data_IF_167628943601
#
_entry.id   IF_167628943601
#
_cell.length_a   1.000
_cell.length_b   1.000
_cell.length_c   1.000
_cell.angle_alpha   90.00
_cell.angle_beta   90.00
_cell.angle_gamma   90.00
#
_symmetry.space_group_name_H-M   'P 1'
#
loop_
_entity.id
_entity.type
_entity.pdbx_description
1 polymer ?
#
# COMPACT_ATOMS: atom_id res chain seq x y z
N UNK A 1 25.37 -20.96 47.03
CA UNK A 1 23.93 -20.95 48.05
C UNK A 1 23.88 -19.35 48.02
N UNK A 2 22.42 -18.81 48.44
CA UNK A 2 22.00 -17.53 48.48
C UNK A 2 22.18 -16.45 47.84
N UNK A 3 21.17 -16.05 46.81
CA UNK A 3 20.53 -15.09 47.24
C UNK A 3 20.61 -13.51 47.68
N UNK A 4 20.79 -12.32 47.07
CA UNK A 4 20.12 -11.11 47.32
C UNK A 4 19.53 -10.53 45.77
N UNK A 5 18.73 -9.97 45.31
CA UNK A 5 17.91 -8.94 46.03
C UNK A 5 17.95 -7.93 46.77
N UNK A 6 17.32 -6.83 46.86
CA UNK A 6 17.02 -5.84 45.55
C UNK A 6 16.00 -4.94 46.60
N UNK A 7 15.68 -3.38 45.56
CA UNK A 7 15.27 -2.27 46.18
C UNK A 7 16.02 -0.79 46.81
N UNK A 8 16.41 0.20 46.53
CA UNK A 8 14.89 1.20 46.35
C UNK A 8 15.41 2.24 45.91
N UNK A 9 15.08 3.72 44.90
CA UNK A 9 14.47 4.46 45.18
C UNK A 9 13.94 5.02 44.19
N UNK A 10 12.77 5.76 44.56
CA UNK A 10 11.37 6.01 43.45
C UNK A 10 11.09 7.69 43.89
N UNK A 11 10.12 7.83 43.16
CA UNK A 11 9.10 9.62 43.23
C UNK A 11 10.51 10.90 42.17
N UNK A 12 10.05 11.30 41.84
CA UNK A 12 8.60 12.12 41.46
C UNK A 12 7.49 12.26 40.44
N UNK A 13 6.18 12.35 40.09
CA UNK A 13 5.56 12.87 39.24
C UNK A 13 5.84 13.77 38.52
N UNK A 14 5.30 14.14 37.03
CA UNK A 14 4.54 15.07 36.94
C UNK A 14 3.17 14.50 35.75
N UNK A 15 1.70 14.42 36.29
CA UNK A 15 0.82 13.67 35.65
C UNK A 15 0.01 15.21 34.92
N UNK A 16 -0.25 14.86 33.52
CA UNK A 16 -1.09 15.91 32.72
C UNK A 16 -1.73 15.10 32.26
N UNK A 17 -3.26 15.55 33.06
CA UNK A 17 -4.17 14.54 32.44
C UNK A 17 -5.31 15.11 31.15
N UNK A 18 -5.09 14.00 30.00
CA UNK A 18 -6.19 14.35 28.82
C UNK A 18 -7.69 14.19 29.17
N UNK A 19 -8.47 14.86 29.26
CA UNK A 19 -10.02 14.87 29.32
C UNK A 19 -10.34 14.29 27.95
N UNK A 20 -11.18 13.26 28.12
CA UNK A 20 -12.11 13.23 27.17
C UNK A 20 -13.00 13.71 26.43
N UNK A 21 -12.70 13.97 24.74
CA UNK A 21 -13.66 14.93 24.28
C UNK A 21 -14.98 14.14 24.08
N UNK A 22 -16.11 14.75 24.23
CA UNK A 22 -17.14 14.04 24.10
C UNK A 22 -17.16 14.68 22.99
N UNK A 23 -18.39 14.39 21.73
CA UNK A 23 -18.54 14.19 20.68
C UNK A 23 -20.11 15.01 20.18
N UNK A 24 -20.13 16.22 20.90
CA UNK A 24 -21.24 16.90 20.95
C UNK A 24 -21.18 18.53 20.38
N UNK A 25 -20.32 18.97 20.19
CA UNK A 25 -19.63 20.42 19.69
C UNK A 25 -20.07 20.59 18.33
N UNK A 26 -20.54 19.42 17.70
CA UNK A 26 -20.67 19.41 16.09
C UNK A 26 -21.91 20.12 15.57
N UNK A 27 -22.69 21.21 16.78
CA UNK A 27 -23.34 21.74 15.84
C UNK A 27 -23.85 23.52 16.93
N UNK A 28 -24.35 24.03 15.97
CA UNK A 28 -25.12 25.60 16.37
C UNK A 28 -23.64 26.70 15.79
N UNK A 29 -24.44 27.70 14.98
CA UNK A 29 -24.28 29.05 14.74
C UNK A 29 -22.97 29.53 13.68
N UNK A 30 -22.85 30.38 12.63
CA UNK A 30 -24.15 31.24 12.45
C UNK A 30 -24.08 31.26 11.18
N UNK A 31 -25.57 31.35 10.49
CA UNK A 31 -26.75 31.93 9.31
C UNK A 31 -26.13 33.57 8.93
N UNK A 32 -25.09 33.87 7.63
CA UNK A 32 -25.16 35.05 7.14
C UNK A 32 -26.08 35.17 6.06
N UNK A 33 -27.26 36.20 6.32
CA UNK A 33 -28.20 36.62 4.84
C UNK A 33 -27.03 37.55 4.04
N UNK A 34 -26.85 37.29 2.72
CA UNK A 34 -26.64 38.10 2.19
C UNK A 34 -27.19 38.09 0.61
N UNK A 35 -28.11 38.86 0.98
CA UNK A 35 -29.32 39.29 -0.47
C UNK A 35 -28.31 39.89 -1.53
N UNK A 36 -27.90 39.12 -3.05
CA UNK A 36 -27.88 40.17 -4.05
C UNK A 36 -28.80 39.90 -5.05
N UNK A 37 -29.37 40.56 -5.73
CA UNK A 37 -30.58 40.43 -6.70
C UNK A 37 -29.89 41.21 -8.06
N UNK A 38 -30.72 40.68 -8.94
CA UNK A 38 -30.98 40.85 -10.45
C UNK A 38 -29.64 41.07 -11.39
N UNK A 39 -29.68 40.53 -12.45
CA UNK A 39 -28.79 40.45 -13.99
C UNK A 39 -29.11 39.22 -15.36
N UNK A 40 -30.24 39.38 -15.70
CA UNK A 40 -30.66 38.39 -16.75
C UNK A 40 -30.48 39.16 -17.98
N UNK A 41 -29.73 38.51 -18.89
CA UNK A 41 -29.61 38.46 -20.18
C UNK A 41 -29.20 37.52 -21.01
N UNK A 42 -29.31 36.56 -21.75
CA UNK A 42 -30.39 36.78 -22.79
C UNK A 42 -29.56 36.62 -24.21
N UNK A 43 -29.44 35.69 -25.10
CA UNK A 43 -29.56 35.14 -26.27
C UNK A 43 -28.19 34.76 -26.78
N UNK A 44 -28.17 33.75 -27.59
CA UNK A 44 -27.24 33.05 -28.35
C UNK A 44 -26.82 33.16 -29.80
N UNK A 45 -25.63 32.91 -30.54
CA UNK A 45 -25.92 32.48 -32.03
C UNK A 45 -24.17 31.88 -31.90
N UNK A 46 -24.28 31.55 -33.74
CA UNK A 46 -23.25 30.77 -33.88
C UNK A 46 -21.94 31.11 -34.61
N UNK A 47 -20.67 30.68 -34.72
CA UNK A 47 -19.61 30.98 -35.34
C UNK A 47 -19.00 31.89 -35.13
N UNK A 48 -17.28 32.10 -35.89
CA UNK A 48 -17.06 30.89 -36.48
C UNK A 48 -15.58 31.72 -37.54
N UNK A 49 -14.26 31.30 -37.05
CA UNK A 49 -13.28 31.27 -37.81
C UNK A 49 -12.59 32.79 -37.85
N UNK A 50 -11.05 32.80 -37.85
CA UNK A 50 -10.82 34.18 -38.85
C UNK A 50 -9.52 35.37 -38.02
N UNK A 51 -8.12 34.96 -37.85
CA UNK A 51 -7.49 35.23 -37.50
C UNK A 51 -7.12 36.82 -37.47
N UNK A 52 -5.60 37.91 -36.76
CA UNK A 52 -5.00 38.35 -36.49
C UNK A 52 -5.37 39.47 -35.97
N UNK A 53 -4.46 40.27 -35.39
CA UNK A 53 -3.36 41.15 -35.11
C UNK A 53 -3.64 42.67 -34.03
N UNK A 54 -2.92 42.71 -32.97
CA UNK A 54 -2.53 43.89 -32.60
C UNK A 54 -2.11 43.39 -30.96
N UNK A 55 -1.18 44.02 -30.46
CA UNK A 55 -0.70 44.30 -29.12
C UNK A 55 -1.71 45.38 -28.36
N UNK A 56 -1.98 45.18 -27.17
CA UNK A 56 -2.48 46.02 -26.23
C UNK A 56 -1.90 45.72 -24.80
N UNK A 57 -1.12 46.70 -23.97
CA UNK A 57 -1.26 47.01 -22.78
C UNK A 57 -2.11 46.54 -22.26
N UNK A 58 -2.05 45.53 -21.02
CA UNK A 58 -2.66 45.35 -19.60
C UNK A 58 -2.31 45.89 -18.51
N UNK A 59 -2.70 46.78 -17.87
CA UNK A 59 -2.08 47.26 -16.50
C UNK A 59 -3.64 47.02 -15.62
N UNK A 60 -3.34 46.46 -14.66
CA UNK A 60 -3.94 46.33 -13.38
C UNK A 60 -5.20 45.68 -13.16
N UNK A 61 -5.59 44.41 -12.65
CA UNK A 61 -5.66 43.96 -11.41
C UNK A 61 -5.83 42.65 -11.08
N UNK A 62 -5.25 41.97 -10.33
CA UNK A 62 -4.92 40.95 -10.11
C UNK A 62 -5.77 40.53 -8.65
N UNK A 63 -7.03 39.98 -9.36
CA UNK A 63 -8.24 39.14 -8.27
C UNK A 63 -6.71 37.70 -8.02
N UNK A 64 -7.05 37.24 -6.78
CA UNK A 64 -6.49 36.08 -6.23
C UNK A 64 -8.06 35.17 -6.48
N UNK A 65 -8.25 34.54 -7.43
CA UNK A 65 -9.45 33.47 -7.43
C UNK A 65 -8.72 32.70 -7.40
N UNK A 66 -8.29 31.89 -6.59
CA UNK A 66 -7.18 30.90 -5.99
C UNK A 66 -8.04 29.33 -6.11
N UNK A 67 -7.58 28.97 -7.95
CA UNK A 67 -7.73 27.80 -8.59
C UNK A 67 -6.68 27.41 -7.67
N UNK A 68 -6.44 26.17 -7.03
CA UNK A 68 -5.51 25.66 -6.50
C UNK A 68 -5.60 24.11 -7.51
N UNK A 69 -4.92 23.94 -8.19
CA UNK A 69 -4.54 23.11 -9.38
C UNK A 69 -4.34 22.20 -8.70
N UNK A 70 -4.68 20.79 -9.03
CA UNK A 70 -4.58 19.61 -8.54
C UNK A 70 -3.24 18.82 -8.68
N UNK A 71 -1.87 19.54 -8.58
CA UNK A 71 -0.53 19.41 -8.60
C UNK A 71 -0.09 17.62 -7.51
N UNK A 72 -1.16 17.08 -7.48
CA UNK A 72 -0.87 15.72 -6.37
C UNK A 72 -0.04 14.60 -7.13
N UNK A 73 0.12 14.28 -8.59
CA UNK A 73 0.78 13.59 -9.34
C UNK A 73 2.31 13.18 -9.24
N UNK A 74 2.56 12.88 -8.51
CA UNK A 74 3.72 12.24 -7.90
C UNK A 74 4.70 10.83 -8.70
N UNK A 75 4.87 10.34 -9.39
CA UNK A 75 5.16 9.07 -9.59
C UNK A 75 4.22 8.16 -10.31
N UNK A 76 3.31 8.94 -11.71
CA UNK A 76 3.16 7.58 -12.28
C UNK A 76 3.32 7.85 -13.60
N UNK A 77 4.32 6.65 -13.92
CA UNK A 77 4.62 6.03 -14.95
C UNK A 77 3.63 5.67 -15.97
N UNK A 78 3.46 5.96 -17.00
CA UNK A 78 2.50 6.08 -18.57
C UNK A 78 1.47 4.27 -18.49
N UNK A 79 0.38 4.63 -18.52
CA UNK A 79 -0.37 3.54 -18.40
C UNK A 79 -0.01 1.79 -19.07
N UNK A 80 0.66 2.34 -19.61
CA UNK A 80 1.46 0.96 -21.04
C UNK A 80 2.19 -0.42 -20.45
N UNK A 81 2.82 -0.38 -19.17
CA UNK A 81 3.80 -1.36 -18.71
C UNK A 81 3.29 -2.18 -17.13
N UNK A 82 2.48 -1.74 -16.62
CA UNK A 82 1.67 -2.24 -14.84
C UNK A 82 1.40 -3.36 -15.01
N UNK A 83 2.22 -4.52 -15.78
CA UNK A 83 2.21 -6.06 -15.87
C UNK A 83 2.70 -6.77 -15.14
N UNK A 84 3.81 -6.79 -14.29
CA UNK A 84 5.01 -7.40 -13.82
C UNK A 84 5.53 -6.91 -12.97
N UNK A 85 5.60 -8.27 -11.77
CA UNK A 85 6.08 -7.32 -10.50
C UNK A 85 7.51 -6.45 -10.47
N UNK A 86 7.42 -5.49 -9.73
CA UNK A 86 8.50 -4.74 -9.76
C UNK A 86 9.31 -4.98 -8.32
N UNK A 87 9.58 -5.82 -8.41
CA UNK A 87 9.98 -6.81 -7.21
C UNK A 87 11.48 -5.84 -5.96
N UNK A 88 12.41 -4.98 -6.80
CA UNK A 88 13.51 -4.48 -6.66
C UNK A 88 13.08 -2.92 -6.00
N UNK A 89 11.75 -2.51 -6.22
CA UNK A 89 10.65 -1.18 -5.70
C UNK A 89 10.62 -1.98 -4.26
N UNK A 90 11.11 -2.30 -3.54
CA UNK A 90 11.26 -3.08 -2.12
C UNK A 90 10.64 -2.57 -1.30
N UNK A 91 9.05 -3.00 -1.04
CA UNK A 91 8.36 -2.31 0.27
C UNK A 91 8.53 -2.33 1.48
N UNK A 92 9.59 -3.22 1.70
CA UNK A 92 10.35 -4.50 2.75
C UNK A 92 11.27 -4.29 3.05
N UNK A 93 12.45 -4.09 3.13
CA UNK A 93 13.50 -3.85 3.26
C UNK A 93 14.39 -3.13 4.04
N UNK A 94 13.58 -1.63 3.48
CA UNK A 94 14.42 -0.40 4.35
C UNK A 94 13.13 0.62 4.52
N UNK A 95 12.02 0.53 3.96
CA UNK A 95 10.64 1.13 4.58
C UNK A 95 10.34 1.14 5.98
N UNK A 96 10.33 -0.11 6.39
CA UNK A 96 10.15 0.09 7.98
C UNK A 96 10.79 0.89 9.03
N UNK A 97 12.07 1.72 8.53
CA UNK A 97 12.85 2.26 8.86
C UNK A 97 12.26 4.14 9.66
N UNK A 98 11.57 4.99 8.24
CA UNK A 98 10.88 5.76 8.48
C UNK A 98 10.18 6.07 7.19
N UNK A 99 8.75 5.80 7.18
CA UNK A 99 7.37 6.42 6.29
C UNK A 99 7.48 5.58 4.85
N UNK A 100 6.36 4.36 5.45
CA UNK A 100 5.08 4.68 4.59
C UNK A 100 4.32 6.27 5.18
N UNK A 101 5.17 6.86 4.69
CA UNK A 101 4.77 8.07 4.66
C UNK A 101 3.47 8.73 3.79
N UNK A 102 2.34 8.43 4.53
CA UNK A 102 0.82 7.79 3.95
C UNK A 102 0.59 8.50 2.98
N UNK A 103 0.39 7.96 2.05
CA UNK A 103 -0.40 8.08 0.60
C UNK A 103 -1.08 9.48 0.99
N UNK A 104 -0.87 10.78 0.79
CA UNK A 104 -1.88 12.20 0.81
C UNK A 104 -3.28 11.91 -0.06
N UNK A 105 -4.39 11.05 0.99
CA UNK A 105 -5.39 10.97 0.29
C UNK A 105 -6.21 12.91 0.36
N UNK A 106 -6.22 13.14 -0.77
CA UNK A 106 -5.96 14.42 -1.02
C UNK A 106 -7.83 14.74 -0.58
N UNK A 107 -8.05 15.77 0.37
CA UNK A 107 -9.32 15.68 1.15
C UNK A 107 -10.89 16.39 -0.21
N UNK A 108 -10.18 16.47 -1.31
CA UNK A 108 -10.97 16.92 -2.29
C UNK A 108 -10.99 16.06 -3.85
N UNK A 109 -11.23 14.68 -3.61
CA UNK A 109 -11.74 13.88 -4.37
C UNK A 109 -11.64 12.70 -4.49
N UNK A 110 -11.78 11.59 -4.45
CA UNK A 110 -11.92 10.31 -5.36
C UNK A 110 -12.29 10.55 -7.30
N UNK A 111 -11.20 10.22 -7.88
CA UNK A 111 -11.56 10.41 -9.20
C UNK A 111 -12.84 9.50 -9.85
N UNK A 112 -12.96 9.43 -10.96
CA UNK A 112 -14.03 9.12 -11.81
C UNK A 112 -14.07 7.90 -11.76
N UNK A 113 -13.50 6.66 -11.38
CA UNK A 113 -13.50 5.58 -11.55
C UNK A 113 -14.48 5.05 -10.80
N UNK A 114 -14.84 4.94 -9.62
CA UNK A 114 -15.88 4.70 -8.70
C UNK A 114 -17.04 5.31 -9.22
N UNK A 115 -17.61 6.06 -9.90
CA UNK A 115 -18.74 6.34 -10.56
C UNK A 115 -19.12 5.66 -12.44
N UNK A 116 -17.98 4.26 -12.38
CA UNK A 116 -17.93 3.53 -13.81
C UNK A 116 -19.33 2.49 -13.42
N UNK A 117 -20.03 1.86 -14.35
CA UNK A 117 -20.54 1.05 -14.73
C UNK A 117 -20.11 -0.44 -14.35
N UNK A 118 -18.85 -0.48 -14.52
CA UNK A 118 -17.65 -1.93 -14.29
C UNK A 118 -17.14 -2.04 -13.43
N UNK A 119 -17.04 -1.25 -12.25
CA UNK A 119 -15.95 -1.77 -11.08
C UNK A 119 -15.93 -3.07 -10.61
N UNK A 120 -16.84 -3.43 -10.09
CA UNK A 120 -17.04 -4.95 -10.29
C UNK A 120 -16.25 -5.78 -11.30
N UNK A 121 -15.61 -5.54 -12.52
CA UNK A 121 -14.16 -6.14 -12.95
C UNK A 121 -13.09 -5.61 -13.24
N UNK A 122 -12.70 -4.73 -12.60
CA UNK A 122 -11.35 -4.09 -12.56
C UNK A 122 -10.87 -3.87 -11.32
N UNK A 123 -9.91 -3.65 -10.79
CA UNK A 123 -8.70 -3.51 -9.62
C UNK A 123 -8.98 -1.75 -9.53
N UNK A 124 -9.52 -1.66 -8.06
CA UNK A 124 -9.49 0.04 -8.08
C UNK A 124 -8.48 0.60 -6.45
N UNK A 125 -8.00 1.49 -7.19
CA UNK A 125 -7.55 2.46 -6.01
C UNK A 125 -8.49 3.49 -4.70
N UNK A 126 -7.47 3.70 -4.09
CA UNK A 126 -8.08 5.11 -3.19
C UNK A 126 -7.86 6.63 -4.16
N UNK A 127 -7.26 6.77 -5.08
CA UNK A 127 -6.95 7.94 -6.02
C UNK A 127 -8.39 7.53 -7.18
N UNK A 128 -8.79 5.98 -7.46
CA UNK A 128 -10.17 6.02 -8.44
C UNK A 128 -9.30 5.37 -9.53
N UNK A 129 -8.13 5.43 -9.46
CA UNK A 129 -7.45 4.79 -11.06
C UNK A 129 -8.04 3.24 -10.83
N UNK A 130 -8.40 3.09 -12.50
CA UNK A 130 -9.03 1.77 -12.56
C UNK A 130 -7.51 0.71 -13.41
N UNK A 131 -7.51 -0.57 -12.64
CA UNK A 131 -6.76 -1.42 -13.69
C UNK A 131 -7.35 -3.03 -14.24
N UNK A 132 -6.67 -3.08 -14.71
CA UNK A 132 -7.16 -4.43 -15.30
C UNK A 132 -7.32 -5.73 -14.26
N UNK A 133 -8.81 -6.09 -14.50
CA UNK A 133 -8.73 -7.07 -13.21
C UNK A 133 -8.00 -8.45 -13.43
N UNK A 134 -7.78 -8.80 -12.07
CA UNK A 134 -6.91 -9.74 -11.78
C UNK A 134 -7.53 -10.81 -10.81
N UNK A 135 -7.44 -12.05 -11.06
CA UNK A 135 -8.07 -13.27 -10.25
C UNK A 135 -7.04 -14.44 -9.42
N UNK A 136 -7.10 -14.57 -8.58
CA UNK A 136 -6.23 -14.63 -7.59
C UNK A 136 -7.01 -16.25 -6.79
N UNK A 137 -6.46 -17.80 -7.71
CA UNK A 137 -7.06 -19.24 -7.32
C UNK A 137 -6.17 -19.57 -6.31
N UNK A 138 -6.70 -19.83 -5.39
CA UNK A 138 -6.85 -20.79 -4.15
C UNK A 138 -7.75 -21.82 -3.37
N UNK A 139 -7.34 -22.97 -2.90
CA UNK A 139 -8.28 -23.49 -1.95
C UNK A 139 -8.21 -23.46 -0.32
N UNK A 140 -9.12 -22.97 0.14
CA UNK A 140 -8.68 -22.03 1.24
C UNK A 140 -9.27 -22.97 2.51
N UNK A 141 -9.82 -24.54 2.16
CA UNK A 141 -9.63 -25.62 2.74
C UNK A 141 -8.20 -25.81 3.25
N UNK A 142 -7.19 -26.01 2.56
CA UNK A 142 -5.40 -26.57 2.25
C UNK A 142 -4.83 -24.92 3.15
N UNK A 143 -5.43 -23.99 3.37
CA UNK A 143 -4.61 -23.18 4.41
C UNK A 143 -5.17 -23.03 5.63
N UNK A 144 -3.71 -23.10 6.62
CA UNK A 144 -3.72 -23.59 7.70
C UNK A 144 -3.88 -22.71 8.48
N UNK A 145 -5.24 -22.50 9.30
CA UNK A 145 -5.79 -21.78 10.26
C UNK A 145 -7.17 -20.92 9.30
N UNK A 146 -7.24 -21.12 8.47
CA UNK A 146 -8.65 -20.90 7.75
C UNK A 146 -10.01 -21.06 8.11
N UNK A 147 -10.59 -20.57 8.83
CA UNK A 147 -12.14 -21.16 9.45
C UNK A 147 -12.61 -21.93 8.60
N UNK A 148 -12.62 -22.60 7.79
CA UNK A 148 -13.66 -23.50 7.48
C UNK A 148 -13.98 -24.96 8.46
N UNK A 149 -15.03 -24.40 9.00
CA UNK A 149 -15.47 -26.00 10.13
C UNK A 149 -15.17 -27.32 9.47
N UNK A 150 -14.29 -27.64 9.87
CA UNK A 150 -13.79 -29.10 8.98
C UNK A 150 -13.41 -29.77 10.37
N UNK A 151 -14.23 -30.63 10.22
CA UNK A 151 -14.34 -31.85 11.68
C UNK A 151 -13.32 -32.73 11.62
N UNK A 152 -12.51 -32.94 12.49
CA UNK A 152 -11.65 -33.95 12.98
C UNK A 152 -11.76 -35.17 13.00
N UNK A 153 -12.31 -35.77 12.03
CA UNK A 153 -12.39 -37.21 11.64
C UNK A 153 -10.89 -38.12 12.03
N UNK A 154 -10.36 -38.60 13.24
CA UNK A 154 -9.10 -39.37 12.89
C UNK A 154 -9.41 -40.36 12.40
N UNK A 155 -9.07 -41.21 11.37
CA UNK A 155 -9.51 -42.71 11.29
C UNK A 155 -9.47 -43.42 10.00
N UNK A 156 -8.46 -42.69 9.11
CA UNK A 156 -8.64 -43.72 7.57
C UNK A 156 -7.40 -42.56 6.66
N UNK A 157 -6.74 -43.56 6.17
CA UNK A 157 -6.01 -42.89 4.70
C UNK A 157 -6.68 -42.96 3.85
N UNK A 158 -7.65 -41.80 3.66
CA UNK A 158 -8.79 -42.39 2.17
C UNK A 158 -7.46 -40.93 1.71
N UNK A 159 -7.40 -41.66 0.67
CA UNK A 159 -6.39 -40.39 -0.73
C UNK A 159 -7.53 -39.07 -0.74
N UNK A 160 -8.04 -38.25 0.14
CA UNK A 160 -8.79 -37.28 0.26
C UNK A 160 -8.72 -36.53 -0.76
N UNK A 161 -9.30 -36.05 -1.82
CA UNK A 161 -9.29 -35.11 -3.06
C UNK A 161 -8.52 -33.67 -2.63
N UNK A 162 -7.72 -33.36 -3.40
CA UNK A 162 -7.00 -32.28 -2.96
C UNK A 162 -8.65 -30.98 -3.15
N UNK A 163 -8.79 -30.22 -1.74
CA UNK A 163 -9.65 -29.67 -2.19
C UNK A 163 -9.53 -28.17 -3.49
N UNK A 164 -10.98 -28.41 -3.50
CA UNK A 164 -11.31 -27.19 -4.93
C UNK A 164 -10.48 -26.24 -4.99
N UNK A 165 -9.79 -25.40 -5.75
CA UNK A 165 -9.25 -24.43 -6.49
C UNK A 165 -10.45 -23.62 -6.44
N UNK A 166 -10.78 -22.51 -5.66
CA UNK A 166 -11.72 -21.69 -5.70
C UNK A 166 -11.14 -20.40 -6.51
N UNK A 167 -11.61 -19.56 -7.45
CA UNK A 167 -11.12 -18.26 -8.16
C UNK A 167 -11.47 -17.13 -7.29
N UNK A 168 -11.12 -16.36 -6.71
CA UNK A 168 -11.42 -14.84 -6.45
C UNK A 168 -11.03 -13.51 -6.54
N UNK A 169 -11.89 -12.63 -7.27
CA UNK A 169 -11.18 -11.55 -7.81
C UNK A 169 -10.39 -10.70 -6.83
N UNK A 170 -9.94 -9.95 -7.36
CA UNK A 170 -9.02 -8.49 -6.71
C UNK A 170 -10.01 -7.79 -6.92
N UNK A 171 -10.27 -6.98 -6.13
CA UNK A 171 -11.43 -6.33 -5.79
C UNK A 171 -10.45 -4.49 -6.18
N UNK A 172 -9.61 -4.64 -5.04
CA UNK A 172 -8.92 -3.45 -4.73
C UNK A 172 -7.92 -3.45 -4.66
N UNK A 173 -7.13 -2.29 -5.04
CA UNK A 173 -5.40 -1.95 -5.10
C UNK A 173 -4.94 -1.38 -3.56
N UNK A 174 -4.36 -2.22 -3.02
CA UNK A 174 -3.75 -1.49 -1.72
C UNK A 174 -2.50 -1.20 -2.00
N UNK A 175 -1.70 -1.25 -2.69
CA UNK A 175 -0.25 -0.90 -3.29
C UNK A 175 -0.07 -1.46 -4.73
N UNK A 176 1.44 -1.10 -5.02
CA UNK A 176 1.69 -1.84 -6.42
C UNK A 176 1.79 -3.10 -6.56
N UNK A 177 1.82 -3.75 -5.68
CA UNK A 177 2.29 -5.16 -5.70
C UNK A 177 1.11 -6.07 -4.60
N UNK A 178 -0.13 -5.49 -3.75
CA UNK A 178 -0.85 -5.65 -3.22
C UNK A 178 -2.01 -5.13 -3.43
N UNK A 179 -2.89 -6.51 -3.69
CA UNK A 179 -4.18 -6.65 -4.03
C UNK A 179 -5.49 -7.54 -2.92
N UNK A 180 -5.99 -6.36 -2.29
CA UNK A 180 -7.45 -7.30 -1.20
C UNK A 180 -8.60 -7.71 -2.41
N UNK A 181 -8.60 -9.04 -2.16
CA UNK A 181 -9.20 -9.82 -2.64
C UNK A 181 -10.75 -10.23 -2.36
N UNK A 182 -11.85 -10.40 -2.97
CA UNK A 182 -13.39 -10.39 -2.70
C UNK A 182 -13.47 -10.88 -0.81
N UNK A 183 -13.24 -11.73 -0.95
CA UNK A 183 -13.17 -12.72 0.20
C UNK A 183 -12.14 -12.17 1.95
N UNK A 184 -11.63 -10.42 1.65
CA UNK A 184 -10.81 -10.05 2.21
C UNK A 184 -9.04 -10.45 2.36
N UNK A 185 -8.50 -11.38 1.98
CA UNK A 185 -7.34 -11.94 2.04
C UNK A 185 -6.92 -10.96 1.00
N UNK A 186 -5.45 -10.44 1.37
CA UNK A 186 -4.26 -9.69 0.66
C UNK A 186 -3.43 -10.92 -0.06
N UNK A 187 -3.15 -10.41 -1.69
CA UNK A 187 -2.21 -11.29 -2.48
C UNK A 187 -1.15 -10.40 -2.78
N UNK A 188 -0.24 -10.96 -2.94
CA UNK A 188 1.13 -10.14 -3.59
C UNK A 188 1.38 -10.92 -4.92
N UNK A 189 1.33 -10.71 -5.81
CA UNK A 189 2.13 -11.42 -6.84
C UNK A 189 3.46 -11.49 -6.81
N UNK A 190 4.28 -12.70 -6.68
CA UNK A 190 5.66 -13.21 -7.20
C UNK A 190 5.98 -13.29 -8.43
N UNK A 191 5.05 -14.16 -8.83
CA UNK A 191 5.16 -14.64 -9.89
C UNK A 191 4.17 -14.64 -11.20
N UNK A 192 4.24 -15.36 -12.62
CA UNK A 192 3.12 -15.17 -13.34
C UNK A 192 2.36 -16.70 -12.80
N UNK A 193 3.15 -17.36 -12.07
CA UNK A 193 2.65 -18.92 -11.58
C UNK A 193 2.38 -18.66 -9.64
N UNK A 194 2.77 -17.68 -9.47
CA UNK A 194 2.57 -18.24 -8.06
C UNK A 194 2.37 -16.54 -7.17
N UNK A 195 1.83 -16.53 -5.80
CA UNK A 195 1.61 -15.58 -5.28
C UNK A 195 1.83 -15.83 -3.25
N UNK A 196 2.30 -14.50 -3.19
CA UNK A 196 1.98 -14.44 -1.58
C UNK A 196 0.74 -14.14 -0.95
N UNK A 197 0.09 -15.11 -0.36
CA UNK A 197 -1.21 -14.74 0.42
C UNK A 197 -1.30 -14.94 1.82
N UNK A 198 -1.48 -13.70 2.37
CA UNK A 198 -1.84 -13.43 3.76
C UNK A 198 -3.45 -13.43 4.25
N UNK A 199 -2.98 -13.77 5.06
CA UNK A 199 -4.48 -14.68 6.20
C UNK A 199 -4.59 -14.88 7.47
N UNK A 200 -5.30 -14.74 8.46
CA UNK A 200 -5.56 -15.14 9.67
C UNK A 200 -4.17 -14.97 10.51
N UNK A 201 -3.35 -14.45 10.37
CA UNK A 201 -1.80 -14.15 10.43
C UNK A 201 -1.15 -15.35 10.27
N UNK A 202 -1.56 -15.56 8.98
CA UNK A 202 -0.38 -16.68 7.95
C UNK A 202 0.00 -15.88 6.83
N UNK A 203 1.25 -16.17 6.03
CA UNK A 203 2.24 -15.88 5.18
C UNK A 203 1.99 -17.15 4.45
N UNK A 204 1.47 -17.77 3.15
CA UNK A 204 1.81 -19.11 2.54
C UNK A 204 1.61 -18.27 0.86
N UNK A 205 2.52 -19.24 0.53
CA UNK A 205 2.64 -19.24 -1.15
C UNK A 205 2.00 -20.05 -1.68
N UNK A 206 0.93 -19.96 -2.70
CA UNK A 206 0.36 -21.07 -3.40
C UNK A 206 0.93 -20.73 -4.78
N UNK A 207 0.66 -21.42 -5.22
CA UNK A 207 0.88 -22.35 -6.74
C UNK A 207 -0.66 -21.78 -7.52
N UNK A 208 -0.53 -20.68 -8.09
CA UNK A 208 -1.54 -20.10 -9.08
C UNK A 208 -2.09 -21.95 -9.76
N UNK A 209 -1.38 -21.86 -10.45
CA UNK A 209 -1.91 -23.23 -11.82
C UNK A 209 -3.17 -23.83 -10.89
N UNK A 210 -2.52 -24.74 -9.71
CA UNK A 210 -3.12 -25.63 -8.65
C UNK A 210 -3.95 -24.96 -7.77
N UNK A 211 -3.79 -23.81 -7.34
CA UNK A 211 -4.73 -23.20 -5.91
C UNK A 211 -3.92 -23.54 -4.91
N UNK A 212 -2.95 -24.21 -5.03
CA UNK A 212 -2.23 -25.72 -3.66
C UNK A 212 -1.61 -24.31 -2.99
N UNK A 213 -1.25 -24.90 -1.61
CA UNK A 213 0.19 -24.20 -0.79
C UNK A 213 1.05 -24.65 -1.11
N UNK A 214 2.35 -24.20 -1.23
CA UNK A 214 3.54 -24.50 -1.86
C UNK A 214 4.42 -24.32 -0.21
N UNK A 215 4.98 -23.38 0.54
CA UNK A 215 5.17 -23.27 1.74
C UNK A 215 4.42 -22.10 2.93
N UNK A 216 4.42 -22.51 3.77
CA UNK A 216 3.69 -21.61 5.07
C UNK A 216 5.34 -21.18 5.48
N UNK A 217 5.11 -19.63 5.75
CA UNK A 217 6.38 -18.69 6.10
C UNK A 217 5.55 -18.20 7.33
N UNK A 218 6.85 -18.18 8.36
CA UNK A 218 6.76 -17.23 9.20
C UNK A 218 5.75 -15.65 8.70
N UNK A 219 5.15 -15.52 9.85
CA UNK A 219 4.37 -14.33 9.52
C UNK A 219 5.17 -13.28 10.10
N UNK A 220 5.75 -12.01 9.04
CA UNK A 220 6.50 -10.70 9.39
C UNK A 220 4.81 -10.06 10.86
N UNK A 221 5.64 -9.44 11.37
CA UNK A 221 4.71 -8.86 12.20
C UNK A 221 4.98 -7.26 11.81
N UNK A 222 5.87 -6.76 11.31
CA UNK A 222 6.31 -5.79 10.89
C UNK A 222 5.28 -5.80 9.10
N UNK A 223 5.17 -6.19 8.48
CA UNK A 223 4.66 -6.31 7.41
C UNK A 223 2.97 -6.81 8.02
N UNK A 224 2.33 -7.42 8.42
CA UNK A 224 1.00 -7.06 9.04
C UNK A 224 0.46 -5.93 9.80
N UNK A 225 1.70 -5.25 10.42
CA UNK A 225 1.37 -3.79 10.78
C UNK A 225 1.04 -2.66 9.56
N UNK A 226 2.35 -2.87 8.72
CA UNK A 226 1.83 -2.17 7.72
C UNK A 226 0.68 -2.71 7.23
N UNK A 227 0.35 -3.68 6.44
CA UNK A 227 -1.03 -3.92 6.02
C UNK A 227 -2.07 -2.92 6.63
N UNK A 228 -1.82 -3.63 8.24
CA UNK A 228 -3.29 -3.47 9.21
C UNK A 228 -3.13 -1.34 8.96
N UNK A 229 -2.57 -0.66 8.78
CA UNK A 229 -2.05 1.01 8.94
C UNK A 229 -2.38 1.30 7.60
N UNK A 230 -2.26 0.44 6.61
CA UNK A 230 -2.58 1.04 5.21
C UNK A 230 -4.08 0.88 4.77
N UNK A 231 -4.41 -0.18 5.60
CA UNK A 231 -5.82 -0.62 5.04
C UNK A 231 -7.12 0.45 6.19
N UNK A 232 -6.49 1.24 7.23
CA UNK A 232 -6.61 1.46 8.11
C UNK A 232 -6.91 2.90 7.78
N UNK A 233 -6.05 3.38 7.10
CA UNK A 233 -5.41 4.96 6.22
C UNK A 233 -6.71 5.02 4.81
N UNK A 234 -6.40 4.31 4.55
CA UNK A 234 -7.11 4.06 2.98
C UNK A 234 -9.17 4.03 3.64
N UNK A 235 -9.33 3.31 4.24
CA UNK A 235 -10.67 2.56 4.73
C UNK A 235 -11.27 4.69 5.08
N UNK A 236 -10.59 5.07 6.21
CA UNK A 236 -10.59 6.64 6.98
C UNK A 236 -10.70 7.73 5.65
N UNK A 237 -9.95 7.55 4.59
CA UNK A 237 -9.83 8.76 3.50
C UNK A 237 -11.13 8.65 2.41
N UNK A 238 -11.33 6.90 2.51
CA UNK A 238 -12.50 6.61 1.89
C UNK A 238 -13.75 6.89 2.11
N UNK A 239 -14.06 6.73 3.73
CA UNK A 239 -15.35 6.76 4.55
C UNK A 239 -14.91 8.17 4.41
N UNK A 240 -14.07 9.40 4.77
CA UNK A 240 -14.24 10.63 4.77
C UNK A 240 -15.32 11.01 3.09
N UNK A 241 -14.33 10.88 2.26
CA UNK A 241 -15.07 10.54 0.47
C UNK A 241 -16.52 10.14 0.68
N UNK A 242 -16.70 9.32 1.63
CA UNK A 242 -17.80 8.79 1.24
C UNK A 242 -19.34 9.59 1.61
N UNK A 243 -18.70 10.54 3.18
CA UNK A 243 -20.04 11.28 3.78
C UNK A 243 -19.84 12.45 2.59
N UNK A 244 -18.82 13.09 2.25
CA UNK A 244 -19.01 14.58 1.45
C UNK A 244 -19.38 14.22 -0.03
N UNK A 245 -19.67 12.42 -0.53
CA UNK A 245 -20.76 12.39 -2.02
C UNK A 245 -22.13 12.08 -1.16
N UNK A 246 -22.32 11.42 0.17
CA UNK A 246 -23.62 11.68 0.28
C UNK A 246 -24.17 12.87 0.06
N UNK A 247 -23.19 14.34 0.89
CA UNK A 247 -23.96 15.50 1.04
C UNK A 247 -24.28 16.05 0.05
N UNK A 248 -23.22 15.90 -0.98
CA UNK A 248 -23.41 16.11 -2.56
C UNK A 248 -24.92 15.60 -3.13
N UNK A 249 -25.53 14.73 -2.94
CA UNK A 249 -26.33 14.17 -3.38
C UNK A 249 -28.03 15.04 -2.74
N UNK A 250 -27.60 15.26 -1.50
CA UNK A 250 -28.69 15.80 -0.55
C UNK A 250 -28.67 17.26 -1.51
N UNK A 251 -27.93 17.42 -2.43
CA UNK A 251 -27.94 19.11 -3.24
C UNK A 251 -29.09 18.95 -3.89
N UNK A 252 -29.70 20.36 -4.33
CA UNK A 252 -30.99 20.09 -5.22
C UNK A 252 -30.67 20.24 -6.85
N UNK A 253 -29.44 20.44 -7.01
CA UNK A 253 -29.00 20.93 -8.33
C UNK A 253 -28.74 19.06 -8.80
N UNK A 254 -27.75 18.50 -7.58
CA UNK A 254 -27.50 16.78 -8.76
C UNK A 254 -29.31 16.10 -8.56
N UNK A 255 -30.03 16.38 -7.69
CA UNK A 255 -31.51 15.83 -7.33
C UNK A 255 -32.55 16.08 -8.55
N UNK A 256 -32.39 17.20 -8.96
CA UNK A 256 -33.05 17.97 -10.33
C UNK A 256 -32.14 16.93 -11.47
N UNK A 257 -31.68 16.39 -11.75
CA UNK A 257 -30.67 15.76 -12.40
C UNK A 257 -30.56 14.11 -12.41
N UNK A 258 -31.86 13.23 -12.66
CA UNK A 258 -31.70 11.59 -12.49
C UNK A 258 -30.47 11.02 -12.70
N UNK A 259 -29.70 11.64 -13.73
CA UNK A 259 -28.61 10.98 -14.44
C UNK A 259 -27.12 11.59 -13.65
N UNK A 260 -27.37 12.60 -12.93
CA UNK A 260 -26.09 12.87 -12.17
C UNK A 260 -26.49 11.90 -10.45
N UNK A 261 -27.61 11.93 -10.38
CA UNK A 261 -28.12 11.62 -8.62
C UNK A 261 -27.63 9.93 -9.30
N UNK A 262 -27.92 9.38 -10.30
CA UNK A 262 -28.12 7.78 -10.36
C UNK A 262 -26.22 7.79 -10.83
N UNK A 263 -25.82 8.45 -11.44
CA UNK A 263 -23.88 8.18 -11.20
C UNK A 263 -23.21 8.01 -9.90
N UNK A 264 -23.61 9.67 -9.09
CA UNK A 264 -23.38 9.69 -7.66
C UNK A 264 -23.85 8.50 -6.68
N UNK A 265 -24.91 8.02 -6.69
CA UNK A 265 -25.75 6.99 -6.00
C UNK A 265 -24.82 5.95 -6.22
N UNK A 266 -24.19 5.56 -7.53
CA UNK A 266 -23.32 4.32 -7.67
C UNK A 266 -22.46 4.44 -7.33
N UNK A 267 -21.42 5.87 -7.33
CA UNK A 267 -19.96 6.30 -6.85
C UNK A 267 -20.11 6.01 -4.96
N UNK A 268 -21.33 6.43 -4.96
CA UNK A 268 -21.42 6.21 -3.01
C UNK A 268 -21.49 5.19 -2.85
N UNK A 269 -21.83 3.47 -3.21
CA UNK A 269 -22.25 2.59 -3.24
C UNK A 269 -20.86 1.77 -3.28
N UNK A 270 -20.29 1.97 -4.55
CA UNK A 270 -18.82 1.53 -4.96
C UNK A 270 -17.84 1.93 -4.10
N UNK A 271 -17.74 3.32 -3.58
CA UNK A 271 -16.81 3.80 -2.23
C UNK A 271 -17.14 2.74 -0.82
N UNK A 272 -19.10 2.60 -0.44
CA UNK A 272 -19.13 1.91 0.30
C UNK A 272 -18.69 0.46 0.54
N UNK A 273 -19.00 -0.24 -0.74
CA UNK A 273 -18.81 -1.55 -0.50
C UNK A 273 -17.20 -1.67 -0.52
N UNK A 274 -16.32 -0.80 -0.47
CA UNK A 274 -14.57 -1.07 -0.66
C UNK A 274 -14.38 -0.36 0.72
N UNK A 275 -15.06 0.26 0.96
CA UNK A 275 -14.57 0.56 2.65
C UNK A 275 -14.95 -0.74 3.68
N UNK A 276 -16.25 -1.23 3.25
CA UNK A 276 -16.46 -2.87 4.05
C UNK A 276 -15.79 -3.37 3.40
N UNK A 277 -14.65 -3.57 2.29
CA UNK A 277 -13.54 -4.46 1.86
C UNK A 277 -12.05 -4.65 2.81
N UNK A 278 -12.44 -3.28 2.94
CA UNK A 278 -11.49 -2.88 3.52
C UNK A 278 -11.12 -2.88 5.11
N UNK A 279 -12.22 -3.00 5.56
CA UNK A 279 -12.96 -3.18 6.86
C UNK A 279 -12.64 -5.10 7.40
N UNK A 280 -13.66 -5.55 6.30
CA UNK A 280 -13.07 -6.97 5.83
C UNK A 280 -11.59 -7.53 6.49
N UNK A 281 -11.10 -7.03 5.56
CA UNK A 281 -9.65 -7.04 4.92
C UNK A 281 -8.29 -7.01 6.30
N UNK A 282 -8.78 -6.14 7.43
CA UNK A 282 -8.17 -5.65 8.36
C UNK A 282 -8.66 -6.61 9.42
N UNK A 283 -9.92 -7.04 9.53
CA UNK A 283 -9.94 -8.39 10.67
C UNK A 283 -9.67 -9.38 10.34
N UNK A 284 -9.32 -10.04 8.94
CA UNK A 284 -8.76 -11.30 8.21
C UNK A 284 -7.09 -10.79 8.76
N UNK A 285 -6.78 -10.06 8.56
CA UNK A 285 -5.00 -9.77 8.99
C UNK A 285 -5.20 -9.78 10.96
N UNK A 286 -5.93 -9.92 11.65
CA UNK A 286 -6.29 -9.78 12.89
C UNK A 286 -6.27 -8.51 13.98
N UNK A 287 -5.92 -8.70 15.12
CA UNK A 287 -5.71 -7.47 15.67
C UNK A 287 -4.10 -6.76 15.55
N UNK A 288 -4.11 -4.99 14.80
CA UNK A 288 -2.78 -4.74 14.81
C UNK A 288 -2.87 -3.83 15.93
N UNK A 289 -1.27 -4.22 16.76
CA UNK A 289 -0.52 -3.25 17.98
C UNK A 289 -0.98 -2.08 17.61
N UNK A 290 -0.80 -0.74 18.29
CA UNK A 290 -1.23 0.43 18.55
C UNK A 290 0.43 0.61 18.05
N UNK A 291 1.53 0.09 18.52
CA UNK A 291 3.06 0.73 18.26
C UNK A 291 3.38 -0.18 16.98
N UNK A 292 4.53 0.33 16.19
CA UNK A 292 4.70 -0.46 15.21
C UNK A 292 5.82 -1.72 15.52
N UNK A 293 5.78 -2.73 15.36
CA UNK A 293 6.31 -3.70 15.83
C UNK A 293 8.08 -3.65 15.97
N UNK A 294 8.97 -4.09 16.13
CA UNK A 294 10.59 -3.96 16.01
C UNK A 294 10.94 -5.06 14.65
N UNK A 295 11.54 -4.36 13.65
CA UNK A 295 11.32 -5.01 12.37
C UNK A 295 12.65 -6.65 12.47
N UNK A 296 11.80 -7.55 11.59
CA UNK A 296 12.77 -9.05 11.97
C UNK A 296 13.73 -8.49 11.68
N UNK A 297 15.27 -8.63 12.22
CA UNK A 297 16.50 -9.12 12.24
C UNK A 297 16.62 -10.00 11.38
N UNK A 298 17.44 -10.08 10.13
CA UNK A 298 17.84 -10.86 9.05
C UNK A 298 18.69 -12.21 9.98
N UNK A 299 18.56 -13.44 9.32
CA UNK A 299 19.19 -14.65 9.68
C UNK A 299 20.82 -14.46 9.75
N UNK A 300 20.88 -13.73 8.94
CA UNK A 300 23.17 -13.46 9.17
C UNK A 300 22.98 -12.09 8.76
N UNK A 301 24.45 -11.41 8.84
CA UNK A 301 24.28 -9.80 8.30
C UNK A 301 24.89 -9.68 7.43
N UNK A 302 25.09 -10.85 6.14
CA UNK A 302 25.32 -10.84 4.70
C UNK A 302 23.90 -11.31 4.14
N UNK A 303 22.38 -11.90 4.61
CA UNK A 303 21.51 -12.07 4.51
C UNK A 303 20.49 -10.99 3.55
N UNK A 304 19.98 -10.92 2.23
CA UNK A 304 19.58 -9.84 2.11
C UNK A 304 18.19 -10.74 1.72
N UNK A 305 16.60 -10.17 2.23
CA UNK A 305 15.56 -10.56 2.30
C UNK A 305 15.15 -10.03 0.72
N UNK A 306 14.65 -11.27 -0.01
CA UNK A 306 13.87 -11.47 -1.36
C UNK A 306 12.28 -11.18 -1.10
N UNK A 307 11.45 -11.49 -0.12
CA UNK A 307 10.33 -10.82 -0.12
C UNK A 307 10.07 -11.60 1.61
N UNK A 308 9.01 -11.36 1.90
CA UNK A 308 8.69 -11.61 3.62
C UNK A 308 8.74 -13.03 4.04
N UNK A 309 9.98 -12.81 5.07
CA UNK A 309 10.16 -13.94 5.64
C UNK A 309 11.22 -15.08 4.51
N UNK A 310 11.36 -14.55 3.54
CA UNK A 310 12.37 -15.42 2.49
C UNK A 310 13.77 -14.34 2.18
N UNK A 311 14.85 -14.62 2.39
CA UNK A 311 15.88 -14.01 2.16
C UNK A 311 17.21 -15.28 1.17
N UNK A 312 18.35 -13.99 0.39
CA UNK A 312 19.27 -14.86 -0.41
C UNK A 312 20.66 -13.89 0.54
N UNK A 313 21.71 -15.12 0.68
CA UNK A 313 22.62 -14.94 1.23
C UNK A 313 23.77 -13.85 -0.24
N UNK A 314 24.17 -12.77 0.46
CA UNK A 314 25.18 -12.21 -0.58
C UNK A 314 25.83 -12.67 -1.32
N UNK A 315 26.96 -14.35 -1.15
CA UNK A 315 27.71 -15.11 -1.63
C UNK A 315 26.60 -16.26 -2.73
N UNK A 316 25.62 -15.94 -2.56
CA UNK A 316 24.61 -16.62 -3.48
C UNK A 316 24.20 -18.32 -3.05
N UNK A 317 25.35 -19.00 -2.04
CA UNK A 317 25.35 -20.12 -1.99
C UNK A 317 24.06 -20.85 -1.07
N UNK A 318 23.23 -19.76 -0.33
CA UNK A 318 21.61 -20.00 -0.12
C UNK A 318 20.68 -18.76 0.01
N UNK A 319 19.57 -19.95 -0.36
CA UNK A 319 18.21 -19.10 0.19
C UNK A 319 18.29 -20.05 1.69
N UNK A 320 17.20 -18.31 2.40
CA UNK A 320 17.19 -19.34 3.94
C UNK A 320 15.54 -18.68 3.58
N UNK A 321 14.74 -19.81 4.47
CA UNK A 321 13.54 -19.66 5.34
C UNK A 321 12.90 -19.27 6.43
N UNK A 322 12.64 -18.41 6.36
CA UNK A 322 11.53 -18.10 8.03
C UNK A 322 10.66 -19.39 8.05
N UNK A 323 10.65 -20.05 8.49
CA UNK A 323 9.67 -21.26 8.54
C UNK A 323 8.52 -20.66 9.32
N UNK A 324 7.12 -21.22 9.13
CA UNK A 324 6.10 -20.72 10.06
C UNK A 324 6.32 -21.26 11.57
N UNK A 325 7.16 -21.92 12.06
CA UNK A 325 7.80 -22.16 13.30
C UNK A 325 8.45 -20.66 14.24
N UNK A 326 8.90 -20.37 13.16
CA UNK A 326 10.18 -19.62 13.39
C UNK A 326 11.73 -19.43 13.51
N UNK A 327 11.77 -21.38 13.06
CA UNK A 327 12.63 -21.60 12.92
C UNK A 327 13.63 -21.28 11.27
N UNK A 328 14.69 -21.29 11.03
CA UNK A 328 15.14 -21.00 9.65
C UNK A 328 15.30 -22.11 8.79
N UNK A 329 15.75 -22.25 7.84
CA UNK A 329 16.39 -23.06 6.86
C UNK A 329 16.93 -22.88 5.74
N UNK A 330 17.80 -23.36 5.32
CA UNK A 330 18.81 -23.17 4.39
C UNK A 330 18.85 -23.84 3.44
N UNK A 331 18.68 -23.42 1.63
CA UNK A 331 18.38 -24.32 1.06
C UNK A 331 19.05 -23.73 -0.12
N UNK A 332 20.25 -24.81 -0.75
CA UNK A 332 21.38 -24.47 -1.99
C UNK A 332 21.17 -25.14 -2.95
N UNK A 333 20.13 -25.62 -3.87
CA UNK A 333 19.66 -26.20 -5.10
C UNK A 333 19.82 -27.66 -4.67
N UNK A 334 20.53 -28.28 -3.36
CA UNK A 334 20.97 -30.07 -3.45
C UNK A 334 20.16 -30.14 -2.20
N UNK A 335 20.18 -29.64 -1.06
CA UNK A 335 19.79 -30.16 0.04
C UNK A 335 19.12 -28.84 1.13
N UNK A 336 18.05 -29.56 2.16
CA UNK A 336 17.68 -28.17 2.72
C UNK A 336 18.34 -28.15 4.24
N UNK A 337 18.77 -27.39 5.25
CA UNK A 337 19.88 -27.71 6.26
C UNK A 337 18.84 -26.59 7.17
N UNK A 338 19.71 -26.74 8.66
CA UNK A 338 19.09 -26.23 9.61
C UNK A 338 19.61 -24.88 9.71
N UNK A 339 21.24 -24.50 9.44
CA UNK A 339 22.24 -23.76 9.32
C UNK A 339 23.05 -23.90 8.26
N UNK A 340 24.02 -22.87 8.06
CA UNK A 340 25.03 -22.68 7.02
C UNK A 340 26.16 -23.93 6.82
N UNK A 341 26.52 -24.56 7.88
CA UNK A 341 27.18 -25.53 8.57
C UNK A 341 26.51 -26.91 7.89
N UNK A 342 25.23 -26.94 7.07
CA UNK A 342 24.45 -27.56 6.49
C UNK A 342 24.16 -28.78 7.74
N UNK A 343 23.99 -28.70 9.05
CA UNK A 343 23.01 -29.35 9.36
C UNK A 343 21.73 -30.05 9.27
N UNK A 344 21.46 -31.18 8.87
CA UNK A 344 20.56 -31.87 8.45
C UNK A 344 19.41 -31.74 9.55
N UNK A 345 18.30 -31.07 8.34
CA UNK A 345 16.84 -30.70 8.54
C UNK A 345 15.99 -32.46 8.05
N UNK A 346 14.98 -32.35 9.18
CA UNK A 346 14.01 -33.39 9.18
C UNK A 346 12.51 -32.94 7.94
N UNK A 347 13.04 -33.02 7.10
CA UNK A 347 11.91 -31.57 5.79
C UNK A 347 11.96 -32.45 4.41
N UNK A 348 10.58 -32.94 4.11
CA UNK A 348 11.25 -33.00 2.39
C UNK A 348 11.54 -31.45 1.73
N UNK A 349 12.46 -32.13 0.82
CA UNK A 349 13.14 -30.76 0.09
C UNK A 349 11.85 -30.10 -1.01
N UNK A 350 11.39 -28.23 -0.93
CA UNK A 350 10.61 -28.43 -1.24
C UNK A 350 10.84 -27.59 -2.64
N UNK A 351 11.14 -28.31 -3.84
CA UNK A 351 11.00 -28.29 -5.13
C UNK A 351 10.05 -27.15 -5.89
N UNK A 352 8.62 -27.16 -5.90
CA UNK A 352 7.73 -26.28 -5.51
C UNK A 352 8.29 -24.96 -5.43
N UNK A 353 8.96 -24.53 -4.41
CA UNK A 353 8.96 -23.74 -4.02
C UNK A 353 10.29 -22.81 -4.25
N UNK A 354 11.45 -23.66 -4.39
CA UNK A 354 12.76 -23.42 -4.93
C UNK A 354 12.32 -23.00 -6.53
N UNK A 355 11.30 -23.29 -7.22
CA UNK A 355 11.12 -22.45 -8.20
C UNK A 355 10.14 -21.11 -8.54
N UNK A 356 9.66 -20.76 -7.28
CA UNK A 356 9.08 -19.75 -7.30
C UNK A 356 10.08 -18.58 -7.36
N UNK A 357 10.71 -19.20 -5.88
CA UNK A 357 12.07 -18.09 -5.96
C UNK A 357 12.83 -17.76 -7.03
N UNK A 358 13.41 -19.39 -7.62
CA UNK A 358 14.18 -18.98 -9.01
C UNK A 358 13.68 -17.90 -10.01
N UNK A 359 12.05 -18.18 -9.93
CA UNK A 359 11.51 -17.59 -10.95
C UNK A 359 11.24 -15.82 -10.63
N UNK A 360 10.81 -15.62 -9.23
CA UNK A 360 11.11 -14.27 -8.93
C UNK A 360 12.37 -13.75 -8.73
N UNK A 361 13.35 -14.06 -8.97
CA UNK A 361 15.05 -13.65 -8.70
C UNK A 361 15.00 -13.49 -10.57
N UNK A 362 14.58 -14.41 -10.93
CA UNK A 362 14.61 -14.24 -12.79
C UNK A 362 14.31 -12.89 -12.77
N UNK A 363 12.49 -12.71 -12.69
CA UNK A 363 11.69 -11.85 -13.20
C UNK A 363 12.19 -10.10 -12.35
N UNK A 364 13.26 -10.29 -11.39
CA UNK A 364 14.07 -9.24 -10.31
C UNK A 364 15.03 -8.87 -11.38
N UNK A 365 15.69 -9.67 -11.58
CA UNK A 365 17.86 -10.00 -12.54
C UNK A 365 16.72 -8.76 -14.09
N UNK A 366 15.44 -9.23 -14.91
CA UNK A 366 15.13 -8.78 -15.83
C UNK A 366 14.72 -7.31 -15.74
N UNK A 367 13.82 -7.05 -14.83
CA UNK A 367 13.25 -5.82 -14.52
C UNK A 367 14.42 -4.48 -13.70
N UNK A 368 15.14 -5.11 -13.05
CA UNK A 368 16.38 -4.18 -12.90
C UNK A 368 16.73 -3.09 -13.33
N UNK A 369 16.74 -3.04 -14.62
CA UNK A 369 17.26 -1.97 -15.61
C UNK A 369 16.02 -0.86 -15.62
N UNK A 370 14.81 -1.43 -15.88
CA UNK A 370 13.41 -0.69 -16.07
C UNK A 370 12.95 -0.10 -14.55
N UNK A 371 13.54 -1.08 -13.29
CA UNK A 371 13.34 -0.44 -12.14
C UNK A 371 14.33 0.35 -11.44
N UNK A 372 15.41 0.70 -12.14
CA UNK A 372 16.55 1.87 -12.11
C UNK A 372 16.37 2.94 -12.32
N UNK A 373 15.90 2.80 -13.70
CA UNK A 373 15.31 4.31 -14.51
C UNK A 373 14.43 5.47 -13.82
N UNK A 374 13.02 4.06 -13.30
CA UNK A 374 12.47 4.40 -12.61
C UNK A 374 12.70 5.60 -11.43
N UNK A 375 13.33 4.84 -10.65
CA UNK A 375 13.51 5.10 -9.10
C UNK A 375 14.51 6.47 -9.10
N UNK A 376 15.34 6.79 -10.94
CA UNK A 376 16.52 8.05 -10.32
C UNK A 376 15.32 9.11 -11.13
N UNK A 377 14.41 8.90 -12.57
CA UNK A 377 13.09 9.56 -12.31
C UNK A 377 12.87 10.04 -10.76
N UNK A 378 11.72 9.35 -9.68
CA UNK A 378 11.88 9.88 -8.85
C UNK A 378 12.58 10.21 -7.95
N UNK A 379 13.63 10.59 -7.74
CA UNK A 379 14.86 11.07 -7.09
C UNK A 379 14.39 12.00 -7.55
N UNK A 380 14.38 12.55 -9.06
CA UNK A 380 14.40 14.21 -9.50
C UNK A 380 12.92 14.62 -9.03
N UNK A 381 11.67 13.76 -9.12
CA UNK A 381 10.46 14.57 -8.79
C UNK A 381 10.87 14.68 -7.45
N UNK A 382 11.07 14.21 -6.32
CA UNK A 382 10.87 14.13 -5.23
C UNK A 382 12.22 15.56 -4.49
N UNK A 383 13.18 15.45 -5.33
CA UNK A 383 13.99 16.58 -5.14
C UNK A 383 13.38 17.98 -5.71
N UNK A 384 12.33 18.24 -6.91
CA UNK A 384 11.57 19.12 -7.21
C UNK A 384 10.67 19.59 -5.98
N UNK A 385 10.03 18.51 -5.61
CA UNK A 385 9.15 18.71 -4.69
C UNK A 385 9.76 19.38 -3.23
N UNK A 386 10.83 19.21 -2.83
CA UNK A 386 11.31 19.75 -1.96
C UNK A 386 11.80 21.20 -2.11
N UNK A 387 12.25 21.27 -3.19
CA UNK A 387 12.60 22.72 -3.57
C UNK A 387 11.09 23.71 -3.44
N UNK A 388 9.82 23.43 -4.18
CA UNK A 388 8.65 23.76 -3.92
C UNK A 388 8.07 24.15 -2.88
N UNK A 389 8.31 22.67 -1.82
CA UNK A 389 7.76 22.91 -0.44
C UNK A 389 8.46 23.72 0.59
N UNK A 390 9.83 23.89 0.19
CA UNK A 390 10.87 24.80 0.72
C UNK A 390 10.52 26.16 0.84
N UNK A 391 10.28 26.81 -0.88
CA UNK A 391 9.64 27.83 -1.09
C UNK A 391 8.61 28.25 -0.66
N UNK A 392 7.42 27.29 -0.06
CA UNK A 392 6.07 27.50 0.10
C UNK A 392 6.00 27.91 1.95
N UNK A 393 7.36 26.84 2.30
CA UNK A 393 7.71 26.96 3.61
C UNK A 393 7.72 28.91 3.86
N UNK A 394 8.58 29.29 3.01
CA UNK A 394 9.10 30.52 3.26
C UNK A 394 8.15 31.58 3.36
N UNK A 395 7.26 31.19 1.89
CA UNK A 395 6.06 32.28 1.69
C UNK A 395 5.15 32.38 3.11
N UNK A 396 4.76 31.16 3.40
CA UNK A 396 3.79 30.86 4.96
C UNK A 396 4.23 31.64 6.39
N UNK A 397 5.98 31.80 6.45
CA UNK A 397 6.64 32.16 7.41
C UNK A 397 6.79 33.65 7.53
N UNK A 398 6.70 34.44 5.73
CA UNK A 398 6.79 35.63 5.63
C UNK A 398 5.52 36.39 5.80
N UNK A 399 3.92 35.99 6.01
CA UNK A 399 2.69 36.20 6.28
C UNK A 399 2.56 36.37 7.73
N UNK A 400 2.16 37.34 8.20
CA UNK A 400 1.96 37.90 9.83
C UNK A 400 1.36 36.28 10.51
N UNK A 401 1.46 36.55 11.66
CA UNK A 401 2.22 35.58 12.70
C UNK A 401 0.53 35.10 13.13
N UNK A 402 -0.70 34.62 12.01
CA UNK A 402 -1.71 33.96 12.24
C UNK A 402 -1.77 32.46 12.82
N UNK A 403 -3.18 32.17 12.95
CA UNK A 403 -3.24 30.11 13.46
C UNK A 403 -3.31 29.94 12.41
N UNK A 404 -3.34 30.64 11.25
CA UNK A 404 -3.76 29.91 10.06
C UNK A 404 -2.49 29.55 8.99
N UNK A 405 -1.66 30.75 9.16
CA UNK A 405 0.07 30.59 9.00
C UNK A 405 0.93 29.40 9.65
N UNK A 406 0.41 29.12 11.11
CA UNK A 406 0.97 28.01 12.24
C UNK A 406 0.84 26.86 12.00
N UNK A 407 -0.23 26.30 11.31
CA UNK A 407 -0.89 25.40 10.67
C UNK A 407 -0.54 25.17 9.39
N UNK A 408 -0.65 26.36 8.31
CA UNK A 408 0.29 25.78 7.09
C UNK A 408 1.71 25.54 7.11
N UNK A 409 2.69 26.21 8.05
CA UNK A 409 3.76 25.88 8.09
C UNK A 409 3.96 24.44 8.64
N UNK A 410 3.14 24.38 9.87
CA UNK A 410 3.21 22.41 10.10
C UNK A 410 3.03 21.57 9.14
N UNK A 411 1.65 21.54 8.26
CA UNK A 411 1.39 20.72 7.51
C UNK A 411 3.28 20.95 6.58
N UNK A 412 3.11 21.42 5.69
CA UNK A 412 4.55 21.73 4.95
C UNK A 412 5.45 21.30 5.64
N UNK A 413 5.67 21.35 6.58
CA UNK A 413 6.98 20.79 7.47
C UNK A 413 6.85 19.15 7.42
N UNK A 414 5.49 18.75 7.60
CA UNK A 414 5.68 17.50 7.67
C UNK A 414 5.71 16.69 6.29
N UNK A 415 5.22 17.56 5.47
CA UNK A 415 5.19 16.99 4.08
C UNK A 415 6.40 16.58 3.95
N UNK A 416 7.54 17.72 4.02
CA UNK A 416 8.89 17.93 3.96
C UNK A 416 9.43 17.08 4.31
N UNK A 417 9.33 16.12 5.42
CA UNK A 417 9.90 15.40 6.18
C UNK A 417 9.95 14.20 5.43
N UNK A 418 8.29 13.72 5.01
CA UNK A 418 7.91 12.26 4.33
C UNK A 418 8.58 12.61 3.09
N UNK A 419 9.08 13.40 2.33
CA UNK A 419 9.19 13.48 0.96
C UNK A 419 10.92 13.31 1.24
N UNK A 420 11.70 14.02 2.45
CA UNK A 420 13.32 13.84 2.39
C UNK A 420 13.19 12.37 3.04
N UNK A 421 12.25 11.15 3.60
CA UNK A 421 12.26 10.24 3.85
C UNK A 421 12.67 9.49 2.58
N UNK A 422 11.60 9.63 1.89
CA UNK A 422 11.00 9.37 0.07
C UNK A 422 12.23 9.11 -0.18
N UNK A 423 12.83 10.53 -0.67
CA UNK A 423 14.25 10.51 -1.15
C UNK A 423 15.30 9.87 -0.47
N UNK A 424 15.76 9.35 0.64
CA UNK A 424 16.39 9.33 1.37
C UNK A 424 16.73 7.11 1.35
N UNK A 425 15.01 6.73 1.12
CA UNK A 425 14.88 5.64 0.56
C UNK A 425 15.00 4.59 -0.52
N UNK A 426 14.43 6.22 -1.85
CA UNK A 426 15.04 5.52 -2.70
C UNK A 426 16.36 5.46 -3.60
N UNK A 427 17.43 6.98 -2.58
CA UNK A 427 18.40 6.66 -3.10
C UNK A 427 19.45 5.40 -2.20
N UNK A 428 19.01 5.25 -0.82
CA UNK A 428 19.23 3.81 -0.33
C UNK A 428 18.88 2.76 -1.32
N UNK A 429 17.65 2.64 -2.28
CA UNK A 429 18.07 1.24 -2.97
C UNK A 429 18.49 1.96 -3.83
N UNK A 430 18.46 2.42 -4.60
CA UNK A 430 19.96 2.51 -6.17
C UNK A 430 20.80 2.14 -5.22
N UNK A 431 21.41 2.35 -4.45
CA UNK A 431 23.13 2.53 -4.11
C UNK A 431 22.91 0.57 -3.30
N UNK A 432 22.03 0.14 -2.79
CA UNK A 432 22.19 -1.08 -2.61
C UNK A 432 21.77 -2.16 -4.26
N UNK A 433 20.66 -1.77 -4.75
CA UNK A 433 19.98 -2.76 -6.26
C UNK A 433 21.45 -3.46 -6.67
N UNK A 434 22.36 -2.81 -7.26
CA UNK A 434 23.79 -3.35 -8.01
C UNK A 434 24.43 -5.01 -7.24
N UNK A 435 24.11 -4.62 -5.75
CA UNK A 435 25.34 -5.79 -4.63
C UNK A 435 24.19 -7.25 -4.65
N UNK A 436 22.58 -6.34 -4.94
CA UNK A 436 21.50 -7.41 -4.52
C UNK A 436 21.12 -8.41 -5.79
N UNK A 437 21.39 -7.53 -7.13
CA UNK A 437 21.38 -8.03 -8.04
C UNK A 437 22.41 -9.21 -8.39
N UNK A 438 23.82 -8.61 -7.95
CA UNK A 438 24.62 -9.74 -8.09
C UNK A 438 24.57 -10.79 -7.03
N UNK A 439 23.79 -10.77 -6.04
CA UNK A 439 23.31 -11.92 -5.15
C UNK A 439 22.48 -12.75 -5.80
N UNK A 440 21.45 -12.38 -6.40
CA UNK A 440 20.16 -12.44 -6.94
C UNK A 440 21.06 -14.12 -8.15
N UNK A 441 21.41 -13.30 -9.11
CA UNK A 441 22.28 -14.21 -10.16
C UNK A 441 22.99 -15.13 -9.72
N UNK A 442 23.86 -14.89 -8.24
CA UNK A 442 24.81 -16.62 -7.60
C UNK A 442 23.75 -17.24 -7.15
N UNK A 443 22.76 -16.50 -6.26
CA UNK A 443 21.90 -17.53 -6.15
C UNK A 443 20.63 -18.49 -7.16
N UNK A 444 20.65 -17.45 -8.12
CA UNK A 444 19.95 -18.31 -9.16
C UNK A 444 20.60 -19.67 -9.95
N UNK A 445 22.57 -19.58 -9.94
CA UNK A 445 23.06 -20.56 -10.26
C UNK A 445 23.08 -21.58 -9.00
N UNK A 446 23.35 -21.94 -7.51
CA UNK A 446 22.78 -22.73 -6.54
C UNK A 446 21.66 -23.47 -6.72
N UNK A 447 20.47 -22.68 -6.90
CA UNK A 447 19.35 -22.82 -7.34
C UNK A 447 19.33 -23.93 -8.47
N UNK A 448 20.03 -24.33 -9.34
CA UNK A 448 20.29 -24.96 -10.79
C UNK A 448 20.64 -26.46 -11.11
N UNK A 449 21.62 -26.60 -9.90
CA UNK A 449 22.40 -27.94 -9.58
C UNK A 449 22.08 -29.00 -8.50
#
# INVERSE_FOLDING_TARGET
>A
MRKRIVAMMALSLTVLALAPLSPEDCQARGGGRGGGSRGGHGGGFRGGGGFRGGPGRMEGRARFDGHYDNMGHWGRGGPGRWGRAGGWARPYHRFYGYGWGGWYAPGYGVGMGYAADDVDRQIIDDEATMYAGADYGYAPAAIPGGSTTSASVQGEIVKKAAPPKIVYKARYKLGPDADVLEDGKIAFRLTDNAFLLVADKNLVVIDEKSGQPVMDLYPDPTLMWHLGSELKQQALGLGAALERKKAQLDNKAVIDSPDKAGKLAREIKNISDTVALLSKAGKNLGEQPDDPPKPVEPPDSDAIEIFASVYMLKDGKFVIIKRKDGSYAYIDGRGIYADRSKSPLKTDYPDKFELVVWNYLDNLVKEAPDTKANLEEDIDSTKWALEQLSSEINDAKSEEESQDSKEAVRRISEAMSRTKNRHSAITNQLETMPDEIAAAKLTMTSLKQ
#
